data_IF_116556850283
#
_entry.id   IF_116556850283
#
_cell.length_a   1.000
_cell.length_b   1.000
_cell.length_c   1.000
_cell.angle_alpha   90.00
_cell.angle_beta   90.00
_cell.angle_gamma   90.00
#
_symmetry.space_group_name_H-M   'P 1'
#
loop_
_entity.id
_entity.type
_entity.pdbx_description
1 polymer ?
#
# COMPACT_ATOMS: atom_id res chain seq x y z
N UNK A 1 -14.48 -22.29 -1.28
CA UNK A 1 -14.88 -21.01 -1.48
C UNK A 1 -13.53 -20.37 -2.44
N UNK A 2 -13.01 -20.32 -3.22
CA UNK A 2 -12.15 -19.81 -4.13
C UNK A 2 -12.31 -18.45 -4.55
N UNK A 3 -12.53 -17.38 -3.41
CA UNK A 3 -12.68 -15.81 -3.93
C UNK A 3 -11.31 -15.54 -5.14
N UNK A 4 -11.90 -15.41 -5.76
CA UNK A 4 -11.32 -14.55 -7.16
C UNK A 4 -10.92 -12.93 -6.36
N UNK A 5 -10.09 -13.11 -6.05
CA UNK A 5 -9.27 -11.49 -5.43
C UNK A 5 -8.76 -10.96 -6.76
N UNK A 6 -9.11 -9.62 -6.27
CA UNK A 6 -8.36 -8.58 -8.01
C UNK A 6 -7.67 -7.57 -7.21
N UNK A 7 -6.60 -7.06 -7.44
CA UNK A 7 -6.08 -6.01 -7.59
C UNK A 7 -6.85 -4.91 -8.25
N UNK A 8 -7.61 -3.80 -7.48
CA UNK A 8 -8.31 -2.70 -7.49
C UNK A 8 -7.18 -1.40 -7.68
N UNK A 9 -6.19 -1.56 -6.96
CA UNK A 9 -5.15 -0.21 -7.01
C UNK A 9 -4.00 -0.36 -6.05
N UNK A 10 -3.01 0.39 -6.52
CA UNK A 10 -1.45 -0.04 -6.10
C UNK A 10 -1.24 1.92 -5.88
N UNK A 11 -0.58 1.38 -5.18
CA UNK A 11 0.47 3.05 -4.79
C UNK A 11 1.91 3.15 -4.16
N UNK A 12 2.57 3.93 -4.16
CA UNK A 12 4.16 3.57 -3.79
C UNK A 12 4.42 5.16 -3.04
N UNK A 13 4.66 5.01 -1.93
CA UNK A 13 6.04 6.28 -1.10
C UNK A 13 6.90 6.14 -1.09
N UNK A 14 7.95 7.27 -1.05
CA UNK A 14 9.06 7.12 -0.82
C UNK A 14 8.87 7.98 0.54
N UNK A 15 9.19 7.30 1.57
CA UNK A 15 8.99 7.84 3.34
C UNK A 15 10.26 8.29 4.25
N UNK A 16 11.93 7.51 3.06
CA UNK A 16 12.72 7.79 4.38
C UNK A 16 12.36 8.54 5.78
N UNK A 17 11.91 7.20 6.29
CA UNK A 17 11.68 7.48 8.07
C UNK A 17 12.35 6.16 8.57
N UNK A 18 12.76 6.34 10.11
CA UNK A 18 13.00 4.98 10.84
C UNK A 18 11.37 4.42 10.88
N UNK A 19 11.96 2.56 10.95
CA UNK A 19 10.76 1.89 10.81
C UNK A 19 9.56 2.15 12.04
N UNK A 20 9.72 2.53 13.12
CA UNK A 20 9.01 2.49 14.00
C UNK A 20 8.12 3.97 14.17
N UNK A 21 8.64 5.21 13.26
CA UNK A 21 8.27 6.35 12.71
C UNK A 21 6.92 5.53 11.59
N UNK A 22 7.45 4.95 10.65
CA UNK A 22 6.74 4.68 9.36
C UNK A 22 5.22 3.87 9.94
N UNK A 23 6.11 3.21 10.82
CA UNK A 23 4.19 1.83 11.31
C UNK A 23 3.49 2.71 11.88
N UNK A 24 3.99 3.95 13.09
CA UNK A 24 2.90 4.70 13.79
C UNK A 24 2.62 5.69 12.95
N UNK A 25 3.21 6.12 11.63
CA UNK A 25 2.29 6.90 10.64
C UNK A 25 1.05 5.77 10.06
N UNK A 26 1.65 5.05 10.02
CA UNK A 26 0.25 4.13 8.98
C UNK A 26 -0.34 3.48 10.41
N UNK A 27 -0.34 3.56 11.53
CA UNK A 27 -1.32 3.71 12.55
C UNK A 27 -2.19 4.52 12.34
N UNK A 28 -1.36 5.64 12.92
CA UNK A 28 -2.25 7.04 12.84
C UNK A 28 -3.41 7.19 11.63
N UNK A 29 -3.41 6.64 10.38
CA UNK A 29 -3.64 6.71 9.03
C UNK A 29 -4.84 6.06 9.15
N UNK A 30 -4.81 4.63 9.96
CA UNK A 30 -5.85 3.75 10.11
C UNK A 30 -4.92 2.55 9.70
N UNK A 31 -4.20 2.28 9.27
CA UNK A 31 -3.92 1.03 8.77
C UNK A 31 -2.88 0.22 10.13
N UNK A 32 -3.15 -0.92 10.06
CA UNK A 32 -2.95 -2.06 10.89
C UNK A 32 -2.19 -3.25 9.97
N UNK A 33 -1.20 -2.69 10.26
CA UNK A 33 -0.04 -3.82 9.91
C UNK A 33 0.06 -5.61 10.79
N UNK A 34 -0.14 -6.60 10.07
CA UNK A 34 -0.81 -8.21 10.49
C UNK A 34 0.68 -8.89 10.49
N UNK A 35 0.97 -9.42 11.74
CA UNK A 35 1.85 -10.70 11.39
C UNK A 35 1.10 -11.58 10.79
N UNK A 36 -0.52 -11.59 10.94
CA UNK A 36 -1.00 -13.11 9.63
C UNK A 36 -0.65 -13.02 8.53
N UNK A 37 -0.27 -14.07 8.30
CA UNK A 37 0.11 -14.14 6.76
C UNK A 37 -0.78 -14.92 6.11
N UNK A 38 -1.86 -14.89 5.57
CA UNK A 38 -2.75 -15.30 4.43
C UNK A 38 -2.32 -15.50 3.23
N UNK A 39 -1.98 -16.63 3.04
CA UNK A 39 -1.43 -17.64 1.68
C UNK A 39 -1.97 -17.07 0.40
N UNK A 40 -3.53 -16.33 0.53
CA UNK A 40 -4.35 -16.28 -0.35
C UNK A 40 -4.17 -15.27 -1.37
N UNK A 41 -3.30 -14.23 -0.25
CA UNK A 41 -3.34 -12.55 -0.77
C UNK A 41 -1.74 -12.60 -1.25
N UNK A 42 -0.67 -13.56 -0.98
CA UNK A 42 0.62 -13.23 -1.55
C UNK A 42 0.60 -14.02 -2.88
N UNK A 43 0.09 -14.53 -3.38
CA UNK A 43 -0.04 -14.80 -4.70
C UNK A 43 -0.11 -13.37 -5.69
N UNK A 44 -0.51 -12.20 -5.06
CA UNK A 44 -0.71 -11.22 -5.97
C UNK A 44 1.00 -10.48 -4.97
N UNK A 45 2.00 -11.17 -5.04
CA UNK A 45 2.67 -10.10 -4.66
C UNK A 45 3.79 -9.79 -5.81
N UNK A 46 3.70 -10.66 -7.05
CA UNK A 46 3.66 -9.99 -8.12
C UNK A 46 3.64 -8.63 -9.15
N UNK A 47 2.21 -7.98 -8.24
CA UNK A 47 1.83 -6.83 -8.55
C UNK A 47 2.95 -5.65 -8.27
N UNK A 48 4.05 -5.53 -7.60
CA UNK A 48 4.82 -4.91 -7.02
C UNK A 48 6.38 -4.79 -8.15
N UNK A 49 6.44 -6.18 -8.60
CA UNK A 49 7.50 -6.53 -9.93
C UNK A 49 8.04 -4.88 -10.40
N UNK A 50 6.58 -4.82 -11.49
CA UNK A 50 6.26 -3.78 -12.61
C UNK A 50 6.71 -2.28 -11.92
N UNK A 51 6.42 -2.06 -10.22
CA UNK A 51 6.82 -0.87 -10.22
C UNK A 51 8.10 -0.79 -9.42
N UNK A 52 8.71 -1.81 -9.01
CA UNK A 52 9.84 -1.90 -8.66
C UNK A 52 10.88 -1.81 -9.18
N UNK A 53 10.85 -2.07 -10.47
CA UNK A 53 11.43 -1.93 -11.91
C UNK A 53 11.69 -0.32 -12.18
N UNK A 54 10.74 0.09 -12.28
CA UNK A 54 11.08 1.79 -12.70
C UNK A 54 11.29 2.33 -11.18
N UNK A 55 11.33 1.84 -10.56
CA UNK A 55 12.41 2.62 -9.31
C UNK A 55 13.39 2.70 -8.56
N UNK A 56 13.76 1.31 -9.62
CA UNK A 56 14.93 0.37 -8.58
C UNK A 56 16.37 1.38 -8.11
N UNK A 57 16.29 2.61 -8.85
CA UNK A 57 17.49 3.27 -7.72
C UNK A 57 17.36 4.00 -6.25
N UNK A 58 15.80 3.80 -6.37
CA UNK A 58 15.18 4.39 -4.81
C UNK A 58 15.28 3.45 -3.93
N UNK A 59 15.25 2.00 -4.56
CA UNK A 59 15.19 0.58 -4.00
C UNK A 59 16.55 -0.17 -3.59
N UNK A 60 17.60 0.24 -4.25
CA UNK A 60 18.70 -0.11 -4.37
C UNK A 60 19.28 -0.34 -2.93
N UNK A 61 19.88 -1.79 -2.34
CA UNK A 61 20.50 -2.01 -1.41
C UNK A 61 19.13 -2.17 0.09
N UNK A 62 17.82 -1.85 -0.25
CA UNK A 62 16.83 -2.35 0.15
C UNK A 62 16.50 -3.81 0.81
N UNK A 63 16.31 -4.32 1.52
CA UNK A 63 16.22 -5.52 1.90
C UNK A 63 13.67 -5.43 1.80
N UNK A 64 13.65 -6.18 0.94
CA UNK A 64 12.31 -6.27 0.42
C UNK A 64 11.07 -6.93 1.84
N UNK A 65 10.38 -6.48 2.17
CA UNK A 65 9.39 -7.89 2.76
C UNK A 65 7.73 -7.27 3.17
N UNK A 66 7.12 -8.47 2.46
CA UNK A 66 5.89 -8.07 2.63
C UNK A 66 5.09 -8.76 3.55
N UNK A 67 3.93 -7.81 4.47
CA UNK A 67 2.62 -7.99 5.29
C UNK A 67 1.47 -7.34 4.95
N UNK A 68 0.35 -8.43 5.39
CA UNK A 68 -0.28 -8.16 5.05
C UNK A 68 -1.35 -6.66 6.07
N UNK A 69 -1.58 -5.55 5.30
CA UNK A 69 -2.53 -4.30 6.38
C UNK A 69 -3.63 -4.71 6.22
N UNK A 70 -4.53 -4.03 7.43
CA UNK A 70 -5.48 -3.78 7.63
C UNK A 70 -5.99 -2.82 7.67
N UNK A 71 -7.30 -2.04 6.63
CA UNK A 71 -7.83 -0.69 6.52
C UNK A 71 -9.27 -0.53 7.12
N UNK A 72 -9.86 -0.61 8.40
CA UNK A 72 -11.03 -0.83 8.46
C UNK A 72 -11.45 -2.29 8.54
N UNK A 73 -12.38 -2.85 7.69
CA UNK A 73 -12.19 -3.83 7.37
C UNK A 73 -12.08 -4.59 5.89
N UNK A 74 -10.86 -3.70 5.45
CA UNK A 74 -10.37 -4.04 4.16
C UNK A 74 -9.04 -4.56 4.58
N UNK A 75 -8.18 -5.13 3.41
CA UNK A 75 -7.34 -6.18 3.44
C UNK A 75 -6.64 -5.10 2.48
N UNK A 76 -5.79 -5.41 2.55
CA UNK A 76 -4.25 -4.60 1.72
C UNK A 76 -2.65 -5.51 2.04
N UNK A 77 -1.93 -5.17 0.47
CA UNK A 77 -0.71 -5.92 0.86
C UNK A 77 0.23 -4.87 0.97
N UNK A 78 0.90 -4.43 1.84
CA UNK A 78 2.20 -3.73 1.83
C UNK A 78 3.82 -4.65 1.94
N UNK A 79 4.59 -3.92 1.08
CA UNK A 79 5.86 -4.11 0.72
C UNK A 79 6.42 -3.16 1.10
N UNK A 80 7.14 -3.97 2.08
CA UNK A 80 8.13 -2.08 2.40
C UNK A 80 9.91 -2.66 2.29
N UNK A 81 10.06 -1.31 1.99
CA UNK A 81 11.85 -1.21 1.57
C UNK A 81 12.52 -0.87 2.57
N UNK A 82 13.40 -1.81 3.28
CA UNK A 82 14.12 -1.78 4.70
C UNK A 82 15.53 -1.51 4.03
N UNK A 83 15.84 -0.51 4.47
CA UNK A 83 17.89 -0.32 4.27
C UNK A 83 17.98 -0.27 6.05
N UNK A 84 19.20 -1.07 6.34
CA UNK A 84 19.55 -0.81 7.47
C UNK A 84 20.75 0.01 7.16
N UNK A 85 20.83 0.84 8.62
CA UNK A 85 22.08 1.78 8.73
C UNK A 85 22.63 1.42 9.69
N UNK A 86 23.68 1.77 9.91
CA UNK A 86 24.28 1.42 11.51
C UNK A 86 23.71 1.07 12.21
N UNK A 87 22.94 2.17 13.10
CA UNK A 87 21.79 1.37 14.39
C UNK A 87 20.24 1.35 14.29
N UNK A 88 19.82 1.80 12.95
CA UNK A 88 18.52 1.93 12.55
C UNK A 88 18.00 1.49 11.27
N UNK A 89 16.86 0.78 11.41
CA UNK A 89 16.03 0.28 9.93
C UNK A 89 15.30 1.32 9.55
N UNK A 90 15.54 2.11 8.40
CA UNK A 90 15.10 3.25 7.59
C UNK A 90 14.20 2.47 6.45
N UNK A 91 12.93 3.03 6.63
CA UNK A 91 12.14 2.42 5.39
C UNK A 91 12.20 3.92 4.29
N UNK A 92 12.97 3.21 3.15
CA UNK A 92 13.18 3.84 1.94
C UNK A 92 11.49 3.99 1.45
N UNK A 93 11.07 3.20 1.14
CA UNK A 93 10.09 3.23 0.48
C UNK A 93 8.56 1.56 1.18
N UNK A 94 7.51 2.23 1.06
CA UNK A 94 6.15 1.41 0.96
C UNK A 94 4.84 1.60 -0.50
N UNK A 95 5.30 0.07 -0.92
CA UNK A 95 4.48 0.10 -1.82
C UNK A 95 3.01 -0.67 -1.10
N UNK A 96 1.97 0.03 -1.71
CA UNK A 96 0.52 -0.84 -0.98
C UNK A 96 -0.17 -1.22 -2.41
N UNK A 97 -0.68 -2.50 -2.31
CA UNK A 97 -1.51 -2.87 -3.40
C UNK A 97 -3.41 -3.30 -2.19
N UNK A 98 -4.63 -2.41 -2.80
CA UNK A 98 -5.97 -2.73 -2.39
C UNK A 98 -6.30 -3.74 -3.03
N UNK A 99 -7.40 -4.44 -2.75
CA UNK A 99 -8.39 -5.58 -3.25
C UNK A 99 -9.54 -5.02 -2.92
N UNK A 100 -9.90 -3.55 -2.58
CA UNK A 100 -10.89 -2.73 -2.66
C UNK A 100 -10.94 -1.47 -2.92
N UNK A 101 -12.27 -1.00 -4.50
CA UNK A 101 -11.70 0.22 -4.55
C UNK A 101 -11.71 1.41 -4.19
N UNK A 102 -11.19 2.48 -3.80
CA UNK A 102 -11.58 3.65 -3.37
C UNK A 102 -10.64 3.77 -1.98
N UNK A 103 -10.39 2.44 -1.71
CA UNK A 103 -9.54 2.34 -0.46
C UNK A 103 -8.22 3.31 -0.54
N UNK A 104 -7.46 3.08 -1.36
CA UNK A 104 -6.12 3.55 -1.71
C UNK A 104 -5.99 5.33 -1.37
N UNK A 105 -7.41 5.65 -2.21
CA UNK A 105 -7.27 7.01 -1.92
C UNK A 105 -7.36 7.99 -0.59
N UNK A 106 -8.09 7.36 0.01
CA UNK A 106 -8.65 7.71 1.67
C UNK A 106 -7.03 7.76 2.37
N UNK A 107 -6.54 6.49 2.36
CA UNK A 107 -5.11 6.54 2.94
C UNK A 107 -3.99 7.50 2.54
N UNK A 108 -3.81 7.54 0.75
CA UNK A 108 -2.62 8.35 0.64
C UNK A 108 -2.80 9.87 1.26
N UNK A 109 -4.35 10.49 1.40
CA UNK A 109 -4.32 11.93 2.03
C UNK A 109 -3.96 11.70 3.35
N UNK A 110 -4.04 10.79 3.87
CA UNK A 110 -3.45 10.64 5.52
C UNK A 110 -1.87 10.77 5.73
N UNK A 111 -1.24 9.73 4.37
CA UNK A 111 -0.02 9.80 4.73
C UNK A 111 0.76 10.61 3.88
N UNK A 112 0.46 11.23 3.02
CA UNK A 112 0.84 12.89 2.49
C UNK A 112 0.93 13.84 3.45
N UNK A 113 0.11 13.90 4.16
CA UNK A 113 -0.60 14.81 5.48
C UNK A 113 0.47 14.42 6.92
N UNK A 114 1.12 13.42 6.77
CA UNK A 114 2.44 13.02 7.29
C UNK A 114 3.83 12.77 6.81
N UNK A 115 4.21 13.83 5.60
CA UNK A 115 4.90 13.86 4.91
C UNK A 115 5.51 13.04 3.98
N UNK A 116 4.84 11.70 4.06
CA UNK A 116 5.11 10.41 3.00
C UNK A 116 4.97 11.34 1.70
N UNK A 117 6.35 11.54 1.08
CA UNK A 117 6.05 11.56 -0.75
C UNK A 117 5.67 10.43 -1.30
N UNK A 118 4.11 10.59 -2.07
CA UNK A 118 3.75 9.67 -2.84
C UNK A 118 4.41 9.96 -4.11
N UNK A 119 5.13 8.55 -4.56
CA UNK A 119 5.45 8.53 -6.22
C UNK A 119 4.70 7.97 -7.37
N UNK A 120 3.68 7.18 -6.71
CA UNK A 120 2.42 7.24 -8.02
C UNK A 120 0.86 6.95 -7.05
N UNK A 121 -0.13 6.57 -7.65
CA UNK A 121 -1.60 5.91 -7.54
C UNK A 121 -1.71 5.44 -8.71
N UNK A 122 -2.16 4.25 -8.83
CA UNK A 122 -3.25 3.47 -9.96
C UNK A 122 -4.46 2.77 -9.01
N UNK A 123 -5.63 3.33 -9.18
CA UNK A 123 -6.46 2.75 -8.75
C UNK A 123 -7.79 2.76 -9.85
N UNK A 124 -8.66 1.73 -10.04
CA UNK A 124 -9.68 1.72 -10.93
C UNK A 124 -11.01 1.61 -9.95
N UNK A 125 -11.61 3.03 -10.33
CA UNK A 125 -12.50 3.55 -9.95
C UNK A 125 -13.85 2.44 -10.32
N UNK A 126 -14.84 2.06 -9.14
CA UNK A 126 -16.04 1.79 -9.94
C UNK A 126 -16.67 2.72 -10.74
N UNK A 127 -16.91 2.80 -11.99
CA UNK A 127 -17.84 3.90 -12.52
C UNK A 127 -19.40 3.65 -11.62
N UNK A 128 -19.96 4.55 -11.26
CA UNK A 128 -21.18 4.88 -11.14
C UNK A 128 -22.08 5.18 -12.00
N UNK A 129 -23.03 3.98 -12.59
CA UNK A 129 -23.65 4.30 -13.53
C UNK A 129 -24.48 5.63 -12.85
N UNK A 130 -24.82 6.80 -13.16
CA UNK A 130 -25.76 7.88 -12.73
C UNK A 130 -27.13 7.01 -12.98
N UNK A 131 -27.59 6.73 -11.30
CA UNK A 131 -29.23 6.27 -12.01
C UNK A 131 -29.48 7.59 -12.83
N UNK A 132 -30.20 7.62 -13.68
CA UNK A 132 -30.90 8.25 -14.53
C UNK A 132 -32.09 8.60 -13.69
N UNK A 133 -32.53 9.41 -12.80
CA UNK A 133 -33.67 10.23 -12.30
C UNK A 133 -34.56 9.91 -13.39
N UNK A 134 -35.96 8.57 -13.01
CA UNK A 134 -37.23 8.99 -13.91
C UNK A 134 -37.64 10.60 -13.41
N UNK A 135 -37.67 11.57 -13.50
CA UNK A 135 -38.36 12.58 -13.65
C UNK A 135 -39.78 11.98 -13.54
N UNK A 136 -40.92 12.37 -12.52
CA UNK A 136 -42.18 11.91 -11.93
C UNK A 136 -42.81 12.51 -13.06
#
# INVERSE_FOLDING_TARGET
MVYDVRVYGLTMFLVDKDLKVALLDMKLAGLRVTDEWPDRYLRWADVFLEVESHHEGALKGCRATIRVCRYKNKVLLCKFYIERRSAAKMVRAVAMASFSPGVLRAIVSKLESMGWRRAFLVEVSRWRRKRSVRSW
#
